data_IF_553802392827
#
_entry.id   IF_553802392827
#
_cell.length_a   1.000
_cell.length_b   1.000
_cell.length_c   1.000
_cell.angle_alpha   90.00
_cell.angle_beta   90.00
_cell.angle_gamma   90.00
#
_symmetry.space_group_name_H-M   'P 1'
#
loop_
_entity.id
_entity.type
_entity.pdbx_description
1 polymer ?
#
# COMPACT_ATOMS: atom_id res chain seq x y z
N UNK A 1 3.38 -43.66 -10.86
CA UNK A 1 3.52 -42.47 -10.25
C UNK A 1 3.53 -40.92 -10.59
N UNK A 2 3.71 -40.79 -12.05
CA UNK A 2 2.97 -39.53 -12.75
C UNK A 2 1.46 -39.22 -12.85
N UNK A 3 1.06 -40.77 -12.93
CA UNK A 3 -0.78 -40.79 -12.96
C UNK A 3 -1.34 -39.90 -11.85
N UNK A 4 -0.62 -40.09 -10.98
CA UNK A 4 -1.15 -39.56 -9.38
C UNK A 4 -1.75 -38.19 -9.22
N UNK A 5 -0.42 -37.41 -9.84
CA UNK A 5 -0.26 -35.20 -10.07
C UNK A 5 -1.31 -35.37 -10.88
N UNK A 6 -1.70 -35.82 -12.18
CA UNK A 6 -2.54 -35.31 -12.67
C UNK A 6 -3.80 -34.91 -11.94
N UNK A 7 -4.59 -35.31 -11.09
CA UNK A 7 -5.52 -35.99 -10.37
C UNK A 7 -5.63 -35.61 -9.04
N UNK A 8 -4.41 -34.29 -8.78
CA UNK A 8 -4.78 -33.93 -7.45
C UNK A 8 -5.53 -32.25 -7.84
N UNK A 9 -5.96 -31.88 -7.09
CA UNK A 9 -7.63 -30.85 -6.83
C UNK A 9 -6.49 -29.37 -7.37
N UNK A 10 -5.39 -29.82 -6.32
CA UNK A 10 -4.35 -28.76 -5.69
C UNK A 10 -4.03 -28.50 -7.33
N UNK A 11 -3.76 -29.13 -7.95
CA UNK A 11 -2.87 -29.05 -9.52
C UNK A 11 -3.54 -28.56 -10.20
N UNK A 12 -5.06 -28.80 -10.24
CA UNK A 12 -5.99 -28.03 -11.34
C UNK A 12 -6.49 -26.54 -10.97
N UNK A 13 -6.16 -26.39 -9.66
CA UNK A 13 -6.35 -25.24 -9.16
C UNK A 13 -5.15 -24.06 -9.21
N UNK A 14 -3.84 -24.82 -9.36
CA UNK A 14 -2.81 -23.69 -9.87
C UNK A 14 -2.83 -23.72 -11.16
N UNK A 15 -3.13 -24.57 -11.91
CA UNK A 15 -3.32 -24.14 -13.39
C UNK A 15 -3.78 -23.09 -14.08
N UNK A 16 -5.65 -22.84 -12.93
CA UNK A 16 -6.69 -22.14 -13.18
C UNK A 16 -5.84 -20.85 -13.09
N UNK A 17 -5.23 -20.61 -11.36
CA UNK A 17 -4.67 -19.34 -11.44
C UNK A 17 -3.29 -18.54 -12.29
N UNK A 18 -3.19 -19.84 -12.57
CA UNK A 18 -2.23 -19.57 -13.96
C UNK A 18 -2.54 -18.75 -15.05
N UNK A 19 -3.70 -19.66 -15.68
CA UNK A 19 -4.06 -18.88 -16.51
C UNK A 19 -4.84 -17.94 -16.59
N UNK A 20 -5.16 -17.52 -15.25
CA UNK A 20 -6.02 -16.45 -14.85
C UNK A 20 -5.33 -15.04 -15.12
N UNK A 21 -4.03 -15.02 -14.12
CA UNK A 21 -3.16 -14.35 -14.31
C UNK A 21 -2.49 -14.21 -15.52
N UNK A 22 -2.61 -15.21 -16.18
CA UNK A 22 -2.05 -14.69 -17.92
C UNK A 22 -2.89 -14.08 -18.46
N UNK A 23 -4.50 -14.87 -18.55
CA UNK A 23 -5.47 -13.70 -19.15
C UNK A 23 -5.12 -12.53 -18.85
N UNK A 24 -5.35 -11.74 -17.28
CA UNK A 24 -4.92 -10.33 -16.61
C UNK A 24 -4.26 -10.01 -17.45
N UNK A 25 -2.75 -10.15 -17.46
CA UNK A 25 -1.83 -9.56 -18.18
C UNK A 25 -1.70 -9.59 -18.93
N UNK A 26 -2.19 -10.26 -20.32
CA UNK A 26 -2.25 -10.46 -21.90
C UNK A 26 -3.44 -9.99 -22.38
N UNK A 27 -4.38 -8.95 -21.55
CA UNK A 27 -5.69 -8.40 -21.83
C UNK A 27 -5.68 -7.35 -22.29
N UNK A 28 -6.11 -6.65 -23.39
CA UNK A 28 -6.17 -5.48 -23.44
C UNK A 28 -6.32 -4.47 -22.53
N UNK A 29 -7.34 -4.51 -21.82
CA UNK A 29 -7.88 -3.50 -20.71
C UNK A 29 -6.50 -3.69 -19.58
N UNK A 30 -5.50 -4.55 -19.28
CA UNK A 30 -4.50 -4.35 -18.83
C UNK A 30 -3.48 -3.75 -18.98
N UNK A 31 -2.99 -4.09 -20.13
CA UNK A 31 -2.34 -3.42 -21.63
C UNK A 31 -2.20 -1.99 -21.06
N UNK A 32 -4.03 -1.52 -21.38
CA UNK A 32 -4.29 -0.06 -21.25
C UNK A 32 -4.29 0.91 -20.34
N UNK A 33 -4.37 0.09 -18.86
CA UNK A 33 -3.99 0.08 -17.35
C UNK A 33 -2.94 0.77 -17.24
N UNK A 34 -1.78 -0.31 -17.64
CA UNK A 34 -0.24 0.08 -17.79
C UNK A 34 0.32 1.38 -18.48
N UNK A 35 -0.87 2.21 -19.86
CA UNK A 35 -0.46 3.07 -20.59
C UNK A 35 -0.38 4.15 -19.87
N UNK A 36 0.13 4.93 -19.01
CA UNK A 36 0.17 5.89 -18.12
C UNK A 36 0.10 7.76 -19.59
N UNK A 37 0.27 6.97 -20.80
CA UNK A 37 0.15 8.19 -21.49
C UNK A 37 -1.07 8.81 -21.56
N UNK A 38 -2.16 7.94 -21.48
CA UNK A 38 -3.69 8.10 -21.27
C UNK A 38 -4.49 9.46 -20.43
N UNK A 39 -3.34 9.54 -19.13
CA UNK A 39 -3.80 10.10 -18.17
C UNK A 39 -3.59 11.44 -18.71
N UNK A 40 -4.09 12.38 -18.52
CA UNK A 40 -3.66 13.92 -18.53
C UNK A 40 -2.86 14.64 -17.73
N UNK A 41 -2.08 15.90 -18.28
CA UNK A 41 -0.74 15.84 -17.38
C UNK A 41 -1.51 16.56 -16.45
N UNK A 42 -2.57 17.31 -16.18
CA UNK A 42 -3.04 17.65 -14.87
C UNK A 42 -3.17 17.15 -13.53
N UNK A 43 -3.87 15.66 -14.33
CA UNK A 43 -3.68 14.34 -13.32
C UNK A 43 -2.42 13.79 -12.79
N UNK A 44 -1.47 13.40 -13.58
CA UNK A 44 -0.21 13.71 -13.06
C UNK A 44 0.74 14.44 -12.17
N UNK A 45 0.04 16.04 -12.68
CA UNK A 45 0.71 16.83 -11.57
C UNK A 45 -0.18 16.77 -10.53
N UNK A 46 -1.64 16.31 -10.21
CA UNK A 46 -2.35 16.18 -9.14
C UNK A 46 -1.62 14.95 -7.83
N UNK A 47 -1.20 13.97 -8.77
CA UNK A 47 -0.28 12.95 -7.65
C UNK A 47 1.26 13.48 -7.45
N UNK A 48 1.66 14.01 -8.39
CA UNK A 48 2.95 14.38 -8.27
C UNK A 48 3.68 13.54 -9.08
N UNK A 49 4.96 14.37 -9.83
CA UNK A 49 6.01 14.15 -11.01
C UNK A 49 7.03 13.04 -10.45
N UNK A 50 6.43 12.76 -9.06
CA UNK A 50 7.55 11.79 -8.35
C UNK A 50 7.20 10.38 -8.16
N UNK A 51 7.99 9.29 -7.90
CA UNK A 51 8.02 8.28 -7.55
C UNK A 51 6.78 7.76 -7.30
N UNK A 52 5.65 7.78 -5.87
CA UNK A 52 5.10 8.40 -5.21
C UNK A 52 3.91 8.67 -6.04
N UNK A 53 3.49 9.43 -6.73
CA UNK A 53 2.51 9.99 -7.33
C UNK A 53 2.32 9.13 -8.64
N UNK A 54 3.54 8.66 -9.23
CA UNK A 54 2.85 8.27 -10.45
C UNK A 54 2.85 5.97 -10.21
N UNK A 55 3.49 5.86 -9.07
CA UNK A 55 2.95 4.44 -8.38
C UNK A 55 1.58 4.64 -7.93
N UNK A 56 0.93 5.49 -7.57
CA UNK A 56 -0.49 5.83 -6.97
C UNK A 56 -1.21 5.79 -8.03
N UNK A 57 -1.00 6.76 -9.20
CA UNK A 57 -1.73 6.55 -9.61
C UNK A 57 -1.99 5.59 -11.08
N UNK A 58 -0.82 4.81 -11.63
CA UNK A 58 -0.72 3.51 -11.51
C UNK A 58 -1.57 2.46 -10.73
N UNK A 59 -1.80 2.90 -9.49
CA UNK A 59 -2.51 1.75 -8.73
C UNK A 59 -4.13 2.34 -8.63
N UNK A 60 -4.23 3.22 -8.87
CA UNK A 60 -5.81 3.60 -8.98
C UNK A 60 -6.39 3.12 -10.47
N UNK A 61 -5.46 3.35 -11.68
CA UNK A 61 -5.51 2.55 -13.04
C UNK A 61 -5.94 1.08 -12.79
N UNK A 62 -4.85 0.45 -12.54
CA UNK A 62 -5.56 -0.69 -11.84
C UNK A 62 -6.99 -1.59 -11.28
N UNK A 63 -6.94 -0.35 -10.53
CA UNK A 63 -8.08 -0.78 -9.81
C UNK A 63 -9.00 -0.44 -10.68
N UNK A 64 -9.45 0.46 -11.32
CA UNK A 64 -10.89 0.70 -12.35
C UNK A 64 -10.17 0.01 -13.28
N UNK A 65 -9.55 -0.70 -13.81
CA UNK A 65 -9.64 -1.71 -14.81
C UNK A 65 -10.14 -3.04 -13.93
N UNK A 66 -10.22 -3.14 -13.00
CA UNK A 66 -11.50 -4.50 -12.38
C UNK A 66 -9.62 -5.01 -11.57
N UNK A 67 -8.38 -4.94 -11.83
CA UNK A 67 -7.36 -5.74 -10.69
C UNK A 67 -7.88 -5.89 -9.13
N UNK A 68 -8.05 -6.59 -8.49
CA UNK A 68 -8.67 -7.12 -7.04
C UNK A 68 -7.48 -6.53 -5.70
N UNK A 69 -6.24 -7.21 -6.49
CA UNK A 69 -5.34 -6.88 -5.62
C UNK A 69 -4.40 -6.18 -5.98
N UNK A 70 -3.66 -4.97 -5.70
CA UNK A 70 -2.83 -4.00 -6.42
C UNK A 70 -2.08 -4.00 -4.95
N UNK A 71 -0.80 -4.06 -4.67
CA UNK A 71 0.33 -3.89 -4.28
C UNK A 71 1.67 -3.09 -4.60
N UNK A 72 1.95 -2.09 -3.92
CA UNK A 72 3.28 -1.47 -4.16
C UNK A 72 4.14 -0.86 -2.96
N UNK A 73 5.53 -0.96 -3.07
CA UNK A 73 6.05 -0.31 -2.29
C UNK A 73 7.10 0.78 -2.44
N UNK A 74 7.25 1.99 -1.39
CA UNK A 74 7.83 3.04 -1.76
C UNK A 74 8.78 3.08 -0.81
N UNK A 75 9.96 2.84 -1.21
CA UNK A 75 11.27 2.66 -0.03
C UNK A 75 12.20 4.33 0.09
N UNK A 76 12.70 4.16 1.08
CA UNK A 76 13.65 5.18 1.67
C UNK A 76 13.22 5.64 3.04
N UNK A 77 12.49 5.10 3.58
CA UNK A 77 12.21 5.19 4.64
C UNK A 77 13.01 4.95 5.71
N UNK A 78 13.98 3.76 5.72
CA UNK A 78 14.85 3.59 6.35
C UNK A 78 16.09 4.43 7.03
N UNK A 79 15.53 5.12 8.29
CA UNK A 79 16.23 6.51 7.82
C UNK A 79 16.80 6.64 9.46
N UNK A 80 18.31 5.66 9.56
CA UNK A 80 18.55 5.53 10.82
C UNK A 80 19.84 6.97 11.04
N UNK A 81 19.59 7.64 10.33
CA UNK A 81 20.38 8.88 10.41
C UNK A 81 19.45 10.13 9.65
N UNK A 82 19.91 11.40 9.83
CA UNK A 82 19.45 12.72 9.35
C UNK A 82 18.07 12.25 8.93
N UNK A 83 17.37 11.85 10.34
CA UNK A 83 15.24 11.63 9.60
C UNK A 83 14.63 13.00 8.79
N UNK A 84 15.29 14.50 9.76
CA UNK A 84 14.26 15.72 9.42
C UNK A 84 14.72 15.39 8.43
N UNK A 85 15.58 15.81 7.48
CA UNK A 85 16.19 15.64 6.35
C UNK A 85 15.47 14.76 5.34
N UNK A 86 15.48 13.65 5.48
CA UNK A 86 14.95 12.38 4.76
C UNK A 86 13.23 12.61 4.68
N UNK A 87 12.86 12.69 5.77
CA UNK A 87 11.18 13.10 5.67
C UNK A 87 10.85 14.06 5.72
N UNK A 88 11.55 15.44 5.58
CA UNK A 88 11.21 16.46 4.85
C UNK A 88 11.43 16.54 2.80
N UNK A 89 12.14 15.41 2.62
CA UNK A 89 12.03 15.12 1.11
C UNK A 89 11.04 13.86 0.60
N UNK A 90 10.84 13.11 1.19
CA UNK A 90 9.71 12.75 1.01
C UNK A 90 8.32 12.21 1.44
N UNK A 91 7.96 12.93 2.55
CA UNK A 91 7.28 13.04 3.00
C UNK A 91 5.60 13.76 2.91
N UNK A 92 6.14 15.12 2.11
CA UNK A 92 5.72 16.33 0.98
C UNK A 92 4.93 14.90 -0.17
N UNK A 93 6.02 14.25 -1.03
CA UNK A 93 5.45 13.23 -2.04
C UNK A 93 4.82 12.19 -1.37
N UNK A 94 4.51 11.37 -0.76
CA UNK A 94 3.50 11.04 0.03
C UNK A 94 2.36 11.38 0.26
N UNK A 95 2.52 12.31 1.03
CA UNK A 95 0.97 13.26 1.26
C UNK A 95 0.52 13.28 0.03
N UNK A 96 0.99 14.10 -0.87
CA UNK A 96 0.35 14.65 -2.00
C UNK A 96 0.00 13.23 -2.66
N UNK A 97 0.89 12.25 -2.80
CA UNK A 97 -0.01 10.89 -3.80
C UNK A 97 -1.24 10.37 -2.91
N UNK A 98 -0.59 10.24 -1.27
CA UNK A 98 -1.87 9.08 -0.98
C UNK A 98 -2.43 10.21 -0.57
N UNK A 99 -3.41 10.98 -0.24
CA UNK A 99 -4.23 12.02 -0.17
C UNK A 99 -4.80 12.30 -1.84
N UNK A 100 -4.21 11.76 -2.66
CA UNK A 100 -4.67 12.35 -4.05
C UNK A 100 -5.26 10.65 -4.78
N UNK A 101 -4.55 10.08 -4.49
CA UNK A 101 -5.14 8.82 -4.48
C UNK A 101 -6.45 8.15 -3.94
N UNK A 102 -6.56 8.88 -2.70
CA UNK A 102 -8.02 8.32 -1.69
C UNK A 102 -9.08 9.42 -2.43
N UNK A 103 -8.69 10.72 -2.39
CA UNK A 103 -9.89 11.66 -3.26
C UNK A 103 -10.44 11.27 -4.64
N UNK A 104 -9.19 10.51 -5.79
CA UNK A 104 -9.65 10.37 -7.34
C UNK A 104 -10.15 9.20 -7.35
N UNK A 105 -10.19 8.02 -6.00
CA UNK A 105 -11.11 7.09 -5.73
C UNK A 105 -12.47 7.34 -4.98
N UNK A 106 -12.67 8.34 -4.41
CA UNK A 106 -13.55 8.90 -3.77
C UNK A 106 -14.37 9.45 -5.33
N UNK A 107 -14.14 10.60 -5.51
CA UNK A 107 -14.69 11.13 -6.98
C UNK A 107 -15.23 10.32 -8.18
N UNK A 108 -14.23 8.98 -8.04
CA UNK A 108 -14.78 8.10 -8.96
C UNK A 108 -15.65 6.84 -8.91
N UNK A 109 -16.23 6.92 -7.77
CA UNK A 109 -17.07 6.15 -6.80
C UNK A 109 -16.67 4.98 -6.64
N UNK A 110 -15.20 4.52 -6.26
CA UNK A 110 -14.48 3.35 -6.30
C UNK A 110 -14.28 3.28 -4.73
N UNK A 111 -14.17 4.53 -4.21
CA UNK A 111 -13.71 4.06 -2.51
C UNK A 111 -14.12 3.43 -1.77
N UNK A 112 -15.75 3.41 -1.76
CA UNK A 112 -16.96 2.28 -1.11
C UNK A 112 -16.21 0.83 -1.66
N UNK A 113 -15.85 0.36 -2.33
CA UNK A 113 -15.46 -1.06 -2.94
C UNK A 113 -13.77 -1.17 -3.15
N UNK A 114 -13.20 -0.29 -2.63
CA UNK A 114 -12.01 -0.26 -2.71
C UNK A 114 -10.91 -0.30 -1.20
N UNK A 115 -10.60 -0.63 -0.86
CA UNK A 115 -9.72 -1.05 0.57
C UNK A 115 -8.45 -0.09 0.21
N UNK A 116 -7.71 0.75 0.70
CA UNK A 116 -6.41 1.20 0.61
C UNK A 116 -5.76 1.27 1.66
N UNK A 117 -4.96 0.41 2.23
CA UNK A 117 -3.97 0.18 3.00
C UNK A 117 -2.31 0.93 3.20
N UNK A 118 -1.80 1.67 4.06
CA UNK A 118 -0.89 2.00 4.06
C UNK A 118 -0.28 1.27 5.23
N UNK A 119 0.86 0.81 5.17
CA UNK A 119 1.88 0.16 6.19
C UNK A 119 3.24 0.07 6.44
N UNK A 120 3.85 -0.25 7.29
CA UNK A 120 4.91 -0.43 7.14
C UNK A 120 5.51 -1.92 7.79
N UNK A 121 6.71 -2.67 7.83
CA UNK A 121 6.49 -3.80 8.37
C UNK A 121 6.78 -3.99 9.73
N UNK A 122 7.60 -2.96 10.60
CA UNK A 122 7.53 -2.36 11.62
C UNK A 122 7.43 -0.54 12.09
N UNK A 123 7.21 -0.92 13.22
CA UNK A 123 7.35 0.90 13.66
C UNK A 123 9.17 1.27 13.61
N UNK A 124 9.24 2.63 14.75
CA UNK A 124 10.57 3.12 14.62
C UNK A 124 10.99 3.28 16.13
N UNK A 125 11.63 3.42 16.55
CA UNK A 125 12.16 3.84 17.80
C UNK A 125 11.62 5.54 18.62
N UNK A 126 10.89 5.26 19.90
CA UNK A 126 10.60 6.86 20.01
C UNK A 126 11.38 7.70 20.22
N UNK A 127 12.48 7.05 20.65
CA UNK A 127 13.53 7.95 20.52
C UNK A 127 14.33 8.17 19.50
N UNK A 128 15.30 9.51 19.27
CA UNK A 128 16.18 9.90 18.10
C UNK A 128 17.20 9.13 18.77
N UNK A 129 17.97 9.00 18.10
CA UNK A 129 19.22 8.42 18.27
C UNK A 129 20.66 8.88 18.39
N UNK A 130 21.58 8.38 18.71
CA UNK A 130 23.11 9.73 18.50
C UNK A 130 23.38 9.99 17.01
N UNK A 131 22.60 9.52 15.54
CA UNK A 131 22.69 9.80 14.61
C UNK A 131 21.89 10.46 14.04
N UNK A 132 21.28 11.27 14.87
CA UNK A 132 19.24 11.98 13.96
C UNK A 132 18.58 10.66 13.45
N UNK A 133 18.80 10.19 13.76
CA UNK A 133 17.86 9.20 12.85
C UNK A 133 17.04 7.93 14.20
N UNK A 134 16.21 7.26 13.89
CA UNK A 134 15.26 6.05 14.70
C UNK A 134 15.43 4.59 14.12
N UNK A 135 15.61 3.95 14.74
CA UNK A 135 16.44 2.89 15.04
C UNK A 135 15.08 1.55 14.71
N UNK A 136 14.91 0.32 14.27
CA UNK A 136 13.79 -0.49 13.95
C UNK A 136 13.20 -1.04 15.74
N UNK A 137 11.88 -0.40 15.85
CA UNK A 137 11.51 -1.20 16.66
C UNK A 137 9.91 -1.80 16.89
N UNK A 138 9.42 -2.74 16.57
CA UNK A 138 8.42 -3.03 16.07
C UNK A 138 6.97 -3.82 16.75
N UNK A 139 7.32 -3.29 17.95
CA UNK A 139 6.57 -3.28 19.25
C UNK A 139 4.98 -2.32 19.02
N UNK A 140 5.14 -1.46 18.48
CA UNK A 140 4.45 -0.30 18.28
C UNK A 140 4.45 0.13 16.64
N UNK A 141 3.55 -0.05 15.93
CA UNK A 141 3.14 0.85 14.60
C UNK A 141 1.91 1.22 14.90
N UNK A 142 1.82 2.20 13.25
CA UNK A 142 0.37 2.22 13.05
C UNK A 142 0.14 2.50 11.13
N UNK A 143 -1.03 1.77 11.05
CA UNK A 143 -1.28 1.70 9.88
C UNK A 143 -2.63 2.66 9.55
N UNK A 144 -2.80 3.04 8.30
CA UNK A 144 -3.47 4.10 7.66
C UNK A 144 -4.65 3.38 6.36
N UNK A 145 -5.76 3.68 6.90
CA UNK A 145 -7.06 2.84 6.06
C UNK A 145 -8.30 3.56 5.56
N UNK A 146 -8.34 3.20 4.16
CA UNK A 146 -9.28 4.30 3.74
C UNK A 146 -10.10 3.21 2.66
N UNK A 147 -11.46 3.63 2.69
CA UNK A 147 -12.65 2.76 1.65
C UNK A 147 -12.57 1.54 2.36
N UNK A 148 -13.52 0.66 1.14
CA UNK A 148 -13.90 -0.93 1.51
C UNK A 148 -14.86 -0.79 3.02
N UNK A 149 -15.43 0.09 3.11
CA UNK A 149 -16.19 0.18 3.92
C UNK A 149 -15.78 0.69 5.80
N UNK A 150 -14.77 0.95 5.71
CA UNK A 150 -13.92 1.41 6.84
C UNK A 150 -14.90 3.18 7.23
N UNK A 151 -14.89 2.90 8.87
CA UNK A 151 -15.76 4.03 9.21
C UNK A 151 -14.25 5.65 9.48
N UNK A 152 -15.00 6.57 8.36
CA UNK A 152 -14.25 7.56 8.45
C UNK A 152 -13.80 8.16 9.52
N UNK A 153 -12.76 8.68 10.05
CA UNK A 153 -12.06 9.39 11.10
C UNK A 153 -12.05 8.91 12.58
N UNK A 154 -11.73 7.44 12.10
CA UNK A 154 -12.01 7.23 13.59
C UNK A 154 -10.06 6.41 14.08
N UNK A 155 -9.85 6.67 15.14
CA UNK A 155 -8.31 6.22 15.61
C UNK A 155 -8.56 5.13 16.29
N UNK A 156 -8.36 3.77 15.77
CA UNK A 156 -8.24 2.57 16.77
C UNK A 156 -7.10 2.47 17.55
N UNK A 157 -7.04 2.00 18.79
CA UNK A 157 -6.13 1.46 19.70
C UNK A 157 -5.15 2.70 20.00
N UNK A 158 -4.61 2.58 21.02
CA UNK A 158 -3.57 3.46 21.24
C UNK A 158 -2.35 3.12 21.82
N UNK A 159 -0.90 3.44 21.92
CA UNK A 159 0.23 2.84 22.87
C UNK A 159 0.11 3.64 23.94
N UNK A 160 1.03 3.08 24.84
CA UNK A 160 1.55 3.62 26.28
C UNK A 160 1.87 5.19 25.77
N UNK A 161 2.01 5.98 27.19
CA UNK A 161 2.63 7.45 26.84
C UNK A 161 4.07 7.30 26.45
N UNK A 162 4.72 6.12 26.27
CA UNK A 162 6.04 6.38 25.51
C UNK A 162 6.09 6.22 24.29
N UNK A 163 5.27 5.68 23.81
CA UNK A 163 4.96 4.86 22.49
C UNK A 163 5.77 3.65 22.82
N UNK A 164 5.64 2.77 23.63
CA UNK A 164 6.65 1.42 23.67
C UNK A 164 5.88 0.39 23.77
N UNK A 165 4.70 0.32 23.87
CA UNK A 165 3.86 -0.68 23.62
C UNK A 165 2.33 -0.70 23.42
N UNK A 166 1.64 -1.47 22.63
CA UNK A 166 0.64 -0.82 22.44
C UNK A 166 0.04 -1.30 24.03
N UNK A 167 -0.86 -0.81 24.37
CA UNK A 167 -1.82 -0.30 25.42
C UNK A 167 -3.53 -0.88 25.11
N UNK A 168 -4.06 0.17 24.07
CA UNK A 168 -5.58 -0.06 23.76
C UNK A 168 -5.71 -1.05 23.02
N UNK A 169 -6.47 -1.42 22.69
CA UNK A 169 -7.15 -2.30 21.55
C UNK A 169 -6.18 -2.69 20.51
N UNK A 170 -5.04 -3.25 20.54
CA UNK A 170 -3.42 -3.43 19.79
C UNK A 170 -4.64 -4.60 18.75
N UNK A 171 -4.12 -4.19 17.36
CA UNK A 171 -4.14 -5.26 15.86
C UNK A 171 -3.31 -5.94 16.39
N UNK A 172 -3.61 -6.97 15.95
CA UNK A 172 -2.04 -8.34 16.00
C UNK A 172 -1.82 -8.40 14.66
N UNK A 173 -0.67 -8.47 14.41
CA UNK A 173 -0.20 -8.28 12.71
C UNK A 173 -0.62 -10.09 12.41
N UNK A 174 -0.94 -10.25 11.49
CA UNK A 174 -1.06 -11.97 11.22
C UNK A 174 0.06 -12.66 10.67
N UNK A 175 1.17 -11.68 10.90
CA UNK A 175 2.57 -12.24 10.91
C UNK A 175 3.09 -12.84 12.45
N UNK A 176 2.34 -12.50 13.16
CA UNK A 176 1.79 -13.06 14.97
C UNK A 176 1.01 -14.30 15.49
N UNK A 177 0.34 -14.98 14.18
CA UNK A 177 -0.44 -15.87 14.02
C UNK A 177 0.23 -17.41 14.30
#
# INVERSE_FOLDING_TARGET
CIRDREKSDALGAMDKFYNDAYSLISSKEAREAFDMSKETDKMKERYGQNQAGQRMLLSRRLVESGVRFVSMTYGGWDMHQNIEAGFNKQGPELDQAFATLISDLDERGLLDSTLVMMSSEFGRTPKINKDNGRDHYPRVFSVAMAGGGIARGQVYGSSDAFATAPEENPLLSLIHI
#
